data_IF_804058409753
#
_entry.id   IF_804058409753
#
_cell.length_a   1.000
_cell.length_b   1.000
_cell.length_c   1.000
_cell.angle_alpha   90.00
_cell.angle_beta   90.00
_cell.angle_gamma   90.00
#
_symmetry.space_group_name_H-M   'P 1'
#
loop_
_entity.id
_entity.type
_entity.pdbx_description
1 polymer ?
#
# COMPACT_ATOMS: atom_id res chain seq x y z
N UNK A 1 35.07 11.08 23.96
CA UNK A 1 33.51 10.93 24.57
C UNK A 1 33.10 11.75 25.47
N UNK A 2 32.33 12.92 24.67
CA UNK A 2 32.06 14.26 25.04
C UNK A 2 30.18 13.97 25.05
N UNK A 3 29.80 14.48 26.21
CA UNK A 3 28.91 14.60 27.18
C UNK A 3 27.89 15.33 26.18
N UNK A 4 27.34 14.96 24.84
CA UNK A 4 26.41 15.87 24.21
C UNK A 4 24.68 15.97 24.99
N UNK A 5 24.95 16.87 26.22
CA UNK A 5 23.31 17.18 26.91
C UNK A 5 22.98 17.74 26.07
N UNK A 6 22.27 17.05 25.16
CA UNK A 6 20.74 16.83 23.74
C UNK A 6 19.42 18.31 25.14
N UNK A 7 20.09 19.34 25.13
CA UNK A 7 18.72 20.47 25.65
C UNK A 7 18.09 19.94 24.98
N UNK A 8 16.83 19.48 25.74
CA UNK A 8 15.12 19.50 24.83
C UNK A 8 15.08 21.01 24.37
N UNK A 9 14.53 21.14 23.44
CA UNK A 9 14.02 22.51 22.97
C UNK A 9 13.05 22.93 23.83
N UNK A 10 12.93 24.33 24.04
CA UNK A 10 12.28 25.22 24.70
C UNK A 10 10.61 24.72 24.69
N UNK A 11 10.11 24.84 25.86
CA UNK A 11 8.80 24.59 25.56
C UNK A 11 7.62 25.59 24.53
N UNK A 12 7.37 24.96 23.56
CA UNK A 12 6.79 26.19 22.80
C UNK A 12 5.68 27.10 23.39
N UNK A 13 5.63 28.49 23.46
CA UNK A 13 4.70 29.21 24.21
C UNK A 13 3.36 29.27 23.79
N UNK A 14 2.71 28.28 22.92
CA UNK A 14 1.54 28.59 22.46
C UNK A 14 0.85 26.92 22.84
N UNK A 15 1.31 26.29 23.38
CA UNK A 15 0.60 25.36 24.37
C UNK A 15 0.57 25.66 25.63
N UNK A 16 0.97 26.76 26.17
CA UNK A 16 0.74 27.63 27.10
C UNK A 16 -0.72 28.29 27.44
N UNK A 17 -1.17 28.58 26.52
CA UNK A 17 -2.89 29.40 26.58
C UNK A 17 -3.88 28.69 27.34
N UNK A 18 -4.34 28.96 28.05
CA UNK A 18 -5.51 28.68 29.31
C UNK A 18 -6.72 28.27 28.51
N UNK A 19 -6.70 28.78 27.27
CA UNK A 19 -8.25 28.48 26.22
C UNK A 19 -7.70 28.19 24.78
N UNK A 20 -9.09 27.58 24.38
CA UNK A 20 -8.70 26.81 23.32
C UNK A 20 -8.78 27.98 21.46
N UNK A 21 -8.32 27.88 21.06
CA UNK A 21 -8.54 29.04 19.99
C UNK A 21 -9.51 29.23 19.16
N UNK A 22 -10.44 30.29 19.07
CA UNK A 22 -11.95 30.09 19.33
C UNK A 22 -12.28 29.54 17.29
N UNK A 23 -10.93 29.66 16.54
CA UNK A 23 -11.20 29.86 15.17
C UNK A 23 -10.38 29.28 14.69
N UNK A 24 -9.65 27.91 15.12
CA UNK A 24 -8.93 27.15 14.57
C UNK A 24 -9.67 25.80 13.64
N UNK A 25 -9.25 25.91 12.75
CA UNK A 25 -10.19 24.83 11.47
C UNK A 25 -8.69 24.26 10.98
N UNK A 26 -7.58 24.58 10.72
CA UNK A 26 -6.40 23.20 10.75
C UNK A 26 -5.32 23.65 11.55
N UNK A 27 -5.30 22.28 12.31
CA UNK A 27 -4.19 21.79 12.94
C UNK A 27 -3.25 20.70 12.47
N UNK A 28 -2.12 21.22 12.49
CA UNK A 28 -1.11 20.63 12.01
C UNK A 28 0.30 20.45 12.92
N UNK A 29 0.39 19.24 13.18
CA UNK A 29 1.44 18.76 14.13
C UNK A 29 2.59 18.32 13.56
N UNK A 30 3.90 18.35 13.32
CA UNK A 30 4.71 17.92 12.78
C UNK A 30 6.25 17.54 13.47
N UNK A 31 6.30 16.50 14.37
CA UNK A 31 7.45 15.54 15.19
C UNK A 31 7.31 16.40 16.03
N UNK A 32 6.44 16.83 16.67
CA UNK A 32 6.18 17.97 17.78
C UNK A 32 5.85 17.30 19.02
N UNK A 33 6.25 17.05 20.29
CA UNK A 33 6.51 16.22 21.24
C UNK A 33 4.29 17.14 22.01
N UNK A 34 3.61 16.49 21.66
CA UNK A 34 2.21 16.65 22.18
C UNK A 34 1.40 15.63 23.00
N UNK A 35 0.76 15.91 23.57
CA UNK A 35 -0.43 14.57 24.25
C UNK A 35 -1.60 14.92 23.88
N UNK A 36 -2.89 13.70 23.81
CA UNK A 36 -4.10 13.89 22.94
C UNK A 36 -5.08 15.06 24.03
N UNK A 37 -4.50 14.47 24.98
CA UNK A 37 -5.04 15.94 26.16
C UNK A 37 -4.85 16.59 26.46
N UNK A 38 -3.68 17.59 25.48
CA UNK A 38 -4.04 18.62 25.46
C UNK A 38 -4.88 20.40 24.93
N UNK A 39 -4.88 21.21 25.16
CA UNK A 39 -6.65 22.22 25.09
C UNK A 39 -6.37 21.75 23.15
N UNK A 40 -4.94 21.77 22.46
CA UNK A 40 -5.24 21.97 21.13
C UNK A 40 -6.09 21.20 20.84
N UNK A 41 -6.76 20.06 20.81
CA UNK A 41 -7.59 18.62 20.33
C UNK A 41 -9.01 19.34 20.98
N UNK A 42 -9.31 20.20 21.53
CA UNK A 42 -9.98 20.35 22.00
C UNK A 42 -11.05 21.86 20.99
N UNK A 43 -10.48 22.09 20.38
CA UNK A 43 -11.05 22.99 19.41
C UNK A 43 -12.37 22.48 18.49
N UNK A 44 -13.62 22.97 18.54
CA UNK A 44 -15.19 22.12 17.63
C UNK A 44 -15.05 23.12 16.33
N UNK A 45 -14.12 24.15 15.73
CA UNK A 45 -14.03 24.29 15.07
C UNK A 45 -13.29 23.66 13.79
N UNK A 46 -12.07 22.83 14.43
CA UNK A 46 -11.15 21.94 13.71
C UNK A 46 -12.26 21.17 12.45
N UNK A 47 -11.71 21.34 11.37
CA UNK A 47 -11.57 20.80 9.98
C UNK A 47 -11.24 19.91 9.87
N UNK A 48 -9.78 19.97 10.18
CA UNK A 48 -8.50 19.69 9.50
C UNK A 48 -7.30 19.28 10.56
N UNK A 49 -7.42 18.04 10.82
CA UNK A 49 -5.88 17.42 11.80
C UNK A 49 -5.55 16.58 10.77
N UNK A 50 -3.98 17.04 11.15
CA UNK A 50 -2.85 16.32 10.84
C UNK A 50 -1.47 16.00 11.77
N UNK A 51 -1.26 15.28 11.93
CA UNK A 51 -0.37 14.75 13.55
C UNK A 51 0.55 13.69 13.27
N UNK A 52 1.74 14.35 12.90
CA UNK A 52 2.91 13.17 12.30
C UNK A 52 3.44 13.47 13.90
N UNK A 53 3.80 11.83 14.26
CA UNK A 53 4.57 12.08 15.03
C UNK A 53 6.05 11.53 15.36
N UNK A 54 6.99 11.24 16.20
CA UNK A 54 8.27 10.68 15.81
C UNK A 54 8.59 9.45 15.20
N UNK A 55 8.66 9.07 14.43
CA UNK A 55 9.23 7.45 14.27
C UNK A 55 10.11 6.78 15.19
N UNK A 56 9.58 6.20 15.69
CA UNK A 56 10.55 5.09 16.13
C UNK A 56 11.79 4.49 16.27
N UNK A 57 11.53 4.04 15.00
CA UNK A 57 12.71 3.07 14.25
C UNK A 57 13.91 4.34 14.08
N UNK A 58 13.73 5.53 13.83
CA UNK A 58 14.57 6.26 13.71
C UNK A 58 15.75 6.90 15.33
N UNK A 59 14.70 6.30 16.29
CA UNK A 59 15.31 7.05 18.16
C UNK A 59 15.84 5.92 18.25
N UNK A 60 17.26 5.44 18.02
CA UNK A 60 18.29 4.20 18.60
C UNK A 60 18.30 4.98 20.21
N UNK A 61 17.47 4.16 20.65
CA UNK A 61 17.61 4.30 22.43
C UNK A 61 16.80 5.32 23.06
N UNK A 62 16.16 6.02 22.11
CA UNK A 62 15.53 7.21 23.25
C UNK A 62 13.97 7.48 23.14
N UNK A 63 13.89 7.25 24.23
CA UNK A 63 11.92 6.76 24.85
C UNK A 63 11.33 7.89 23.64
N UNK A 64 10.57 7.28 23.25
CA UNK A 64 9.40 7.85 22.50
C UNK A 64 8.50 8.77 23.16
N UNK A 65 8.32 10.37 22.64
CA UNK A 65 7.36 10.72 23.01
C UNK A 65 5.72 10.32 23.93
N UNK A 66 5.54 10.62 24.92
CA UNK A 66 4.27 10.18 25.67
C UNK A 66 3.23 10.81 24.58
N UNK A 67 2.64 10.33 23.95
CA UNK A 67 1.14 10.75 23.63
C UNK A 67 0.23 10.59 24.08
N UNK A 68 0.34 9.76 25.40
CA UNK A 68 -0.69 9.64 26.17
C UNK A 68 -1.64 8.32 25.80
N UNK A 69 -2.91 8.12 26.27
CA UNK A 69 -3.29 6.73 25.96
C UNK A 69 -4.72 6.92 24.88
N UNK A 70 -5.14 5.65 24.49
CA UNK A 70 -5.95 5.61 23.72
C UNK A 70 -7.48 6.49 23.87
N UNK A 71 -7.96 6.22 25.25
CA UNK A 71 -8.97 6.99 26.04
C UNK A 71 -8.61 8.54 25.71
N UNK A 72 -7.74 8.93 26.06
CA UNK A 72 -7.05 10.40 25.26
C UNK A 72 -7.26 11.11 24.09
N UNK A 73 -6.84 9.89 22.93
CA UNK A 73 -7.07 10.01 21.38
C UNK A 73 -8.75 10.08 21.48
N UNK A 74 -9.32 9.27 21.76
CA UNK A 74 -10.93 8.68 21.30
C UNK A 74 -11.35 9.73 22.01
N UNK A 75 -11.38 10.72 23.22
CA UNK A 75 -12.08 11.83 23.86
C UNK A 75 -11.83 13.21 22.84
N UNK A 76 -9.96 13.39 22.86
CA UNK A 76 -10.12 14.22 21.60
C UNK A 76 -10.83 14.18 20.23
N UNK A 77 -10.75 13.09 19.57
CA UNK A 77 -11.29 12.41 18.46
C UNK A 77 -13.14 12.90 18.39
N UNK A 78 -13.75 12.77 19.72
CA UNK A 78 -15.09 12.90 19.87
C UNK A 78 -15.77 14.29 19.46
N UNK A 79 -14.49 15.13 20.24
CA UNK A 79 -14.75 16.73 20.76
C UNK A 79 -14.63 17.51 18.89
N UNK A 80 -14.08 16.74 18.24
CA UNK A 80 -14.01 17.29 17.28
C UNK A 80 -14.55 16.51 15.69
N UNK A 81 -15.26 15.60 16.39
CA UNK A 81 -16.35 15.03 15.15
C UNK A 81 -17.08 15.40 14.80
N UNK A 82 -18.27 16.78 15.21
CA UNK A 82 -19.61 17.21 14.17
C UNK A 82 -18.90 18.00 13.22
N UNK A 83 -17.29 18.58 13.24
CA UNK A 83 -16.99 19.37 12.21
C UNK A 83 -15.60 18.78 11.38
N UNK A 84 -14.91 17.21 11.64
CA UNK A 84 -13.83 17.32 10.85
C UNK A 84 -14.20 16.20 9.74
N UNK A 85 -13.57 17.18 8.60
CA UNK A 85 -13.65 16.47 7.34
C UNK A 85 -12.26 15.73 6.89
N UNK A 86 -10.79 16.28 7.29
CA UNK A 86 -9.73 15.44 6.88
C UNK A 86 -9.35 14.66 8.44
N UNK A 87 -8.90 14.01 8.23
CA UNK A 87 -8.12 13.25 9.62
C UNK A 87 -6.59 12.57 8.87
N UNK A 88 -5.65 12.80 9.49
CA UNK A 88 -4.07 12.20 9.64
C UNK A 88 -3.37 12.31 11.02
N UNK A 89 -3.16 11.30 10.61
CA UNK A 89 -2.56 10.17 12.16
C UNK A 89 -1.21 9.39 11.55
N UNK A 90 -0.01 10.36 11.71
CA UNK A 90 0.49 9.49 11.25
C UNK A 90 2.02 9.25 12.27
N UNK A 91 2.46 7.93 12.93
CA UNK A 91 3.24 7.60 14.24
C UNK A 91 3.32 8.13 15.20
N UNK A 92 1.60 8.54 15.38
CA UNK A 92 1.01 9.62 16.57
C UNK A 92 0.11 8.70 17.52
N UNK A 93 -0.28 7.67 17.04
CA UNK A 93 -1.09 6.40 17.77
C UNK A 93 -0.55 6.47 19.19
N UNK A 94 -0.91 6.33 20.06
CA UNK A 94 -0.87 6.07 21.23
C UNK A 94 -0.60 4.38 20.92
N UNK A 95 0.29 3.80 21.76
CA UNK A 95 1.16 2.18 22.26
C UNK A 95 0.53 2.14 23.38
N UNK A 96 0.92 2.93 24.48
CA UNK A 96 0.14 2.34 25.76
C UNK A 96 -1.12 1.17 26.17
N UNK A 97 -1.10 0.40 26.57
CA UNK A 97 -2.41 -0.65 27.17
C UNK A 97 -2.58 -2.05 25.93
N UNK A 98 -2.02 -1.56 24.83
CA UNK A 98 -1.81 -2.94 24.07
C UNK A 98 -0.37 -3.80 23.97
N UNK A 99 -0.17 -4.88 24.81
CA UNK A 99 0.89 -5.50 25.21
C UNK A 99 0.89 -6.57 23.52
N UNK A 100 2.39 -6.10 23.00
CA UNK A 100 2.67 -6.96 21.66
C UNK A 100 2.66 -8.19 21.99
N UNK A 101 2.68 -9.04 22.92
CA UNK A 101 2.52 -10.45 23.39
C UNK A 101 1.55 -11.14 22.97
N UNK A 102 0.25 -10.26 22.67
CA UNK A 102 -0.60 -11.70 22.20
C UNK A 102 -1.48 -10.60 20.90
N UNK A 103 -1.07 -10.02 19.74
CA UNK A 103 -1.47 -9.56 18.70
C UNK A 103 -2.63 -10.80 18.15
N UNK A 104 -2.98 -11.24 18.30
CA UNK A 104 -4.23 -12.50 18.09
C UNK A 104 -5.42 -11.71 18.69
N UNK A 105 -5.70 -10.90 19.40
CA UNK A 105 -6.74 -10.55 20.00
C UNK A 105 -6.82 -8.98 20.26
N UNK A 106 -7.47 -8.53 19.41
CA UNK A 106 -7.82 -6.77 19.78
C UNK A 106 -8.72 -7.06 20.80
N UNK A 107 -8.46 -5.31 21.09
CA UNK A 107 -9.31 -5.37 22.58
C UNK A 107 -10.70 -5.03 21.79
N UNK A 108 -12.00 -5.59 22.55
CA UNK A 108 -13.45 -4.92 22.12
C UNK A 108 -13.18 -3.52 22.15
N UNK A 109 -14.23 -2.70 20.92
CA UNK A 109 -13.74 -1.61 21.25
C UNK A 109 -14.78 -0.80 22.38
N UNK A 110 -14.59 -0.46 23.10
CA UNK A 110 -14.92 0.30 24.39
C UNK A 110 -16.47 1.29 24.23
N UNK A 111 -15.77 2.43 22.97
CA UNK A 111 -16.77 3.12 22.66
C UNK A 111 -16.73 3.43 20.84
N UNK A 112 -17.94 3.59 20.38
CA UNK A 112 -17.65 4.13 18.58
C UNK A 112 -17.69 5.12 18.31
N UNK A 113 -17.00 6.47 17.79
CA UNK A 113 -16.89 7.69 17.45
C UNK A 113 -17.67 7.85 15.88
N UNK A 114 -18.65 8.57 15.85
CA UNK A 114 -18.91 8.45 14.63
C UNK A 114 -18.42 10.09 13.69
N UNK A 115 -17.60 9.91 13.20
CA UNK A 115 -16.85 10.40 11.99
C UNK A 115 -18.03 11.23 11.58
N UNK A 116 -18.78 11.90 11.31
CA UNK A 116 -19.91 12.31 10.20
C UNK A 116 -19.31 13.10 8.93
N UNK A 117 -18.92 13.94 9.48
CA UNK A 117 -18.21 14.79 8.41
C UNK A 117 -16.83 14.76 7.32
N UNK A 118 -16.71 13.20 7.90
CA UNK A 118 -15.66 13.06 7.35
C UNK A 118 -15.43 12.60 5.77
N UNK A 119 -13.97 13.13 4.56
CA UNK A 119 -14.26 12.74 3.51
C UNK A 119 -12.93 11.97 3.24
N UNK A 120 -11.54 12.38 4.13
CA UNK A 120 -10.97 11.91 4.36
C UNK A 120 -10.25 11.29 5.61
N UNK A 121 -9.03 10.16 5.65
CA UNK A 121 -8.78 9.36 6.94
C UNK A 121 -7.71 9.05 6.19
N UNK A 122 -6.39 9.30 6.65
CA UNK A 122 -5.09 9.20 6.90
C UNK A 122 -4.66 8.25 8.13
N UNK A 123 -4.09 6.75 7.88
CA UNK A 123 -3.35 6.26 9.24
C UNK A 123 -1.94 6.09 9.15
N UNK A 124 -0.93 6.45 9.63
CA UNK A 124 0.17 5.13 9.37
C UNK A 124 0.80 5.19 10.08
N UNK A 125 1.25 4.37 10.57
CA UNK A 125 2.15 3.34 12.11
C UNK A 125 1.86 1.76 12.24
N UNK A 126 1.99 1.29 13.46
CA UNK A 126 2.04 -0.52 13.22
C UNK A 126 0.33 -1.10 13.18
N UNK A 127 0.38 -1.97 12.53
CA UNK A 127 -0.60 -2.75 11.86
C UNK A 127 -1.66 -2.77 12.92
N UNK A 128 -1.35 -3.51 14.29
CA UNK A 128 -2.42 -3.19 15.53
C UNK A 128 -3.22 -2.58 16.14
N UNK A 129 -2.35 -1.38 16.10
CA UNK A 129 -2.59 0.01 16.74
C UNK A 129 -3.28 0.77 15.68
N UNK A 130 -3.27 0.65 14.60
CA UNK A 130 -4.37 1.27 13.02
C UNK A 130 -5.39 0.42 13.27
N UNK A 131 -5.56 -0.69 13.42
CA UNK A 131 -7.03 -1.76 13.22
C UNK A 131 -7.53 -1.31 14.42
N UNK A 132 -6.71 -1.39 15.66
CA UNK A 132 -7.55 -0.85 17.16
C UNK A 132 -8.05 0.37 16.77
N UNK A 133 -7.30 1.75 16.51
CA UNK A 133 -8.16 2.60 16.25
C UNK A 133 -9.59 2.78 15.44
N UNK A 134 -9.44 1.68 13.82
CA UNK A 134 -10.13 1.36 13.07
C UNK A 134 -11.56 0.74 13.45
N UNK A 135 -11.71 0.27 14.60
CA UNK A 135 -12.62 -0.23 15.23
C UNK A 135 -13.48 0.43 16.49
N UNK A 136 -13.32 1.93 16.83
CA UNK A 136 -13.60 2.89 17.42
C UNK A 136 -13.79 3.87 16.78
N UNK A 137 -13.81 3.56 15.14
CA UNK A 137 -14.18 4.83 14.68
C UNK A 137 -14.83 4.67 13.42
N UNK A 138 -16.21 5.28 13.04
CA UNK A 138 -16.91 5.00 12.16
C UNK A 138 -16.89 6.28 10.87
N UNK A 139 -17.25 5.74 9.63
CA UNK A 139 -16.73 6.79 8.54
C UNK A 139 -18.12 6.63 7.78
N UNK A 140 -18.66 7.79 6.64
CA UNK A 140 -19.65 7.57 5.63
C UNK A 140 -19.26 7.09 4.41
N UNK A 141 -19.89 6.39 3.63
CA UNK A 141 -19.56 5.40 2.86
C UNK A 141 -18.91 5.96 1.85
N UNK A 142 -18.79 7.41 1.34
CA UNK A 142 -18.00 8.22 0.55
C UNK A 142 -16.96 8.35 0.87
N UNK A 143 -16.19 8.55 2.12
CA UNK A 143 -14.96 8.84 3.19
C UNK A 143 -13.53 7.85 2.51
N UNK A 144 -12.71 8.91 2.04
CA UNK A 144 -11.73 7.86 1.99
C UNK A 144 -11.08 7.13 2.76
N UNK A 145 -10.14 5.86 2.86
CA UNK A 145 -9.18 5.15 3.69
C UNK A 145 -8.30 5.44 3.37
N UNK A 146 -6.93 6.05 4.14
CA UNK A 146 -5.86 5.35 3.13
C UNK A 146 -5.11 4.79 4.58
N UNK A 147 -4.27 4.07 4.63
CA UNK A 147 -3.36 3.35 5.68
C UNK A 147 -2.08 2.83 5.18
N UNK A 148 -0.75 3.61 5.83
CA UNK A 148 0.63 3.06 5.90
C UNK A 148 1.39 2.51 6.93
N UNK A 149 1.10 0.96 6.64
CA UNK A 149 1.85 0.04 7.73
C UNK A 149 2.88 0.02 7.58
N UNK A 150 3.74 0.33 9.20
CA UNK A 150 4.93 0.10 9.17
C UNK A 150 5.61 -1.47 9.64
N UNK A 151 5.06 -1.60 10.23
CA UNK A 151 4.66 -3.11 11.19
C UNK A 151 3.88 -3.64 10.64
N UNK A 152 4.42 -4.47 10.29
CA UNK A 152 3.40 -5.60 9.68
C UNK A 152 2.67 -6.91 10.98
N UNK A 153 3.23 -6.49 11.88
CA UNK A 153 2.84 -7.58 13.02
C UNK A 153 0.84 -6.65 13.59
N UNK A 154 0.32 -7.74 13.08
CA UNK A 154 -1.28 -7.44 13.29
C UNK A 154 -1.80 -7.12 11.91
N UNK A 155 -1.39 -7.94 10.80
CA UNK A 155 -2.03 -7.26 9.37
C UNK A 155 -2.79 -8.08 9.51
N UNK A 156 -3.29 -9.77 9.66
CA UNK A 156 -4.68 -9.82 9.57
C UNK A 156 -5.38 -9.16 10.48
N UNK A 157 -5.54 -8.81 11.98
CA UNK A 157 -6.74 -7.93 12.16
C UNK A 157 -6.63 -6.65 11.55
N UNK A 158 -5.37 -5.98 11.04
CA UNK A 158 -5.57 -5.06 10.72
C UNK A 158 -6.83 -4.53 9.17
N UNK A 159 -6.70 -6.02 8.35
CA UNK A 159 -7.54 -6.65 7.39
C UNK A 159 -9.06 -6.28 7.60
N UNK A 160 -9.26 -7.40 8.80
CA UNK A 160 -10.14 -7.36 9.33
C UNK A 160 -10.92 -6.24 10.10
N UNK A 161 -10.56 -5.62 10.25
CA UNK A 161 -10.84 -3.94 10.96
C UNK A 161 -11.23 -3.36 9.55
N UNK A 162 -10.42 -2.79 8.51
CA UNK A 162 -10.58 -2.15 7.50
C UNK A 162 -12.06 -2.98 6.54
N UNK A 163 -11.99 -4.54 6.79
CA UNK A 163 -13.27 -5.22 5.75
C UNK A 163 -14.30 -4.85 6.69
N UNK A 164 -14.83 -5.01 8.19
CA UNK A 164 -15.24 -4.11 8.91
C UNK A 164 -15.82 -2.85 8.75
N UNK A 165 -14.76 -1.66 8.72
CA UNK A 165 -14.98 -0.26 8.70
C UNK A 165 -15.53 0.00 7.03
N UNK A 166 -15.23 -1.04 6.06
CA UNK A 166 -15.73 -0.78 4.95
C UNK A 166 -17.23 -1.29 4.55
N UNK A 167 -17.47 -2.30 5.10
CA UNK A 167 -18.94 -3.13 5.35
C UNK A 167 -20.03 -2.37 4.59
N UNK A 168 -19.89 -1.03 5.06
CA UNK A 168 -21.51 -0.71 4.65
C UNK A 168 -21.03 0.41 3.33
N UNK A 169 -20.30 0.46 2.60
CA UNK A 169 -20.22 0.49 1.44
C UNK A 169 -20.46 -0.12 0.18
N UNK A 170 -20.40 0.54 -1.00
CA UNK A 170 -20.88 0.04 -2.00
C UNK A 170 -19.58 -0.80 -2.57
N UNK A 171 -19.76 -2.29 -3.08
CA UNK A 171 -18.82 -2.98 -3.15
C UNK A 171 -17.64 -2.55 -4.38
N UNK A 172 -16.01 -3.11 -3.97
CA UNK A 172 -15.29 -2.23 -5.05
C UNK A 172 -15.42 -2.88 -6.36
N UNK A 173 -15.16 -2.36 -7.39
CA UNK A 173 -15.23 -2.77 -8.73
C UNK A 173 -14.17 -3.31 -9.37
N UNK A 174 -12.95 -2.65 -8.68
CA UNK A 174 -11.70 -2.64 -9.21
C UNK A 174 -10.71 -2.40 -8.32
N UNK A 175 -9.73 -3.36 -8.31
CA UNK A 175 -8.50 -3.34 -7.11
C UNK A 175 -7.31 -3.53 -8.16
N UNK A 176 -6.61 -2.58 -7.44
CA UNK A 176 -5.03 -2.98 -8.14
C UNK A 176 -4.07 -3.23 -7.08
N UNK A 177 -3.45 -4.21 -7.10
CA UNK A 177 -2.22 -4.71 -6.00
C UNK A 177 -1.18 -4.41 -7.36
N UNK A 178 0.05 -3.27 -6.37
CA UNK A 178 0.78 -2.80 -6.60
C UNK A 178 2.61 -3.36 -5.74
N UNK A 179 3.48 -3.40 -6.22
CA UNK A 179 4.65 -4.06 -5.86
C UNK A 179 5.64 -3.53 -7.00
N UNK A 180 6.98 -2.48 -6.42
CA UNK A 180 7.88 -2.50 -6.98
C UNK A 180 9.60 -2.65 -6.50
N UNK A 181 9.44 -4.16 -5.84
CA UNK A 181 10.81 -4.53 -5.96
C UNK A 181 11.00 -4.54 -3.89
N UNK A 182 12.19 -3.69 -3.56
CA UNK A 182 12.35 -3.44 -2.22
C UNK A 182 11.09 -2.63 -1.40
N UNK A 183 10.28 -1.76 -2.50
CA UNK A 183 9.56 -1.04 -2.26
C UNK A 183 8.15 -1.52 -1.57
N UNK A 184 7.29 -1.19 -0.45
CA UNK A 184 6.34 -1.46 -0.18
C UNK A 184 5.17 -2.32 -1.21
N UNK A 185 3.77 -3.24 -0.59
CA UNK A 185 3.47 -3.58 -1.33
C UNK A 185 2.00 -2.81 -1.31
N UNK A 186 1.64 -1.82 -2.06
CA UNK A 186 0.44 -1.30 -1.97
C UNK A 186 -1.09 -2.00 -2.67
N UNK A 187 -1.92 -1.95 -2.27
CA UNK A 187 -3.62 -2.26 -2.09
C UNK A 187 -4.24 -0.93 -2.64
N UNK A 188 -4.86 -0.98 -4.17
CA UNK A 188 -5.73 0.33 -4.02
C UNK A 188 -7.07 -0.24 -4.74
N UNK A 189 -8.25 0.69 -4.05
CA UNK A 189 -9.46 -0.22 -4.86
C UNK A 189 -10.57 0.88 -4.86
N UNK A 190 -11.51 0.59 -5.79
CA UNK A 190 -12.16 1.68 -6.48
C UNK A 190 -13.60 0.94 -6.70
N UNK A 191 -14.39 1.92 -6.26
CA UNK A 191 -15.99 1.63 -6.67
C UNK A 191 -16.69 1.40 -8.41
N UNK A 192 -15.69 1.77 -8.59
CA UNK A 192 -15.59 1.93 -10.08
C UNK A 192 -14.81 1.48 -10.79
N UNK A 193 -14.82 0.70 -12.49
CA UNK A 193 -14.00 0.24 -13.07
C UNK A 193 -12.97 1.05 -13.74
N UNK A 194 -13.43 2.56 -14.26
CA UNK A 194 -12.52 3.49 -14.86
C UNK A 194 -11.50 3.72 -14.01
N UNK A 195 -10.37 4.01 -14.55
CA UNK A 195 -8.70 5.02 -14.14
C UNK A 195 -9.28 6.69 -13.42
N UNK A 196 -9.64 6.09 -11.67
CA UNK A 196 -9.79 6.78 -11.10
C UNK A 196 -8.49 7.09 -10.60
N UNK A 197 -8.27 8.63 -10.13
CA UNK A 197 -7.04 8.84 -9.25
C UNK A 197 -7.17 9.19 -7.61
N UNK A 198 -8.36 8.84 -7.64
CA UNK A 198 -8.65 8.77 -6.16
C UNK A 198 -9.43 7.60 -5.80
N UNK A 199 -8.11 6.62 -4.97
CA UNK A 199 -8.78 5.82 -4.59
C UNK A 199 -9.49 5.46 -3.13
N UNK A 200 -10.74 4.67 -3.18
CA UNK A 200 -11.31 4.66 -2.02
C UNK A 200 -11.13 4.26 -1.11
N UNK A 201 -9.91 2.94 -1.39
CA UNK A 201 -9.47 2.51 -0.41
C UNK A 201 -7.96 2.23 -0.62
N UNK A 202 -6.82 2.57 -0.29
CA UNK A 202 -5.36 2.86 -0.30
C UNK A 202 -5.17 2.06 0.73
N UNK A 203 -3.86 0.57 0.70
CA UNK A 203 -3.34 0.27 1.37
C UNK A 203 -1.69 0.13 1.58
N UNK A 204 -0.71 0.47 2.70
CA UNK A 204 0.75 0.80 1.85
C UNK A 204 1.46 -0.29 3.12
N UNK A 205 1.82 -1.61 2.53
CA UNK A 205 2.66 -1.96 3.41
C UNK A 205 3.95 -1.88 3.02
N UNK A 206 4.57 -1.36 4.34
CA UNK A 206 5.72 -1.31 3.97
C UNK A 206 6.87 -2.42 3.74
N UNK A 207 8.38 -2.30 2.95
CA UNK A 207 9.35 -2.91 3.07
C UNK A 207 8.89 -4.04 3.30
N UNK A 208 8.77 -5.28 2.65
CA UNK A 208 8.59 -6.71 2.52
C UNK A 208 9.30 -7.59 2.49
N UNK A 209 10.44 -7.65 2.98
CA UNK A 209 11.56 -8.82 3.13
C UNK A 209 10.65 -9.97 3.31
N UNK A 210 9.32 -10.33 3.89
CA UNK A 210 9.23 -11.40 4.54
C UNK A 210 7.97 -11.51 3.35
N UNK A 211 7.65 -12.59 2.90
CA UNK A 211 7.28 -13.41 1.53
C UNK A 211 5.72 -13.67 1.47
N UNK A 212 4.92 -13.33 2.24
CA UNK A 212 4.24 -14.19 2.37
C UNK A 212 2.63 -13.47 2.90
N UNK A 213 2.56 -11.82 3.06
CA UNK A 213 1.68 -11.13 3.88
C UNK A 213 0.20 -10.92 2.88
N UNK A 214 -0.02 -10.72 1.17
CA UNK A 214 -0.64 -10.88 0.89
C UNK A 214 -1.98 -11.81 1.12
N UNK A 215 -1.33 -12.76 1.43
CA UNK A 215 -2.46 -14.18 2.03
C UNK A 215 -3.16 -13.93 3.08
N UNK A 216 -2.57 -13.63 4.13
CA UNK A 216 -3.08 -12.85 5.45
C UNK A 216 -3.99 -11.99 5.14
N UNK A 217 -3.91 -10.65 4.70
CA UNK A 217 -4.40 -9.25 4.48
C UNK A 217 -5.84 -10.02 3.76
N UNK A 218 -5.31 -10.49 2.46
CA UNK A 218 -6.73 -10.95 1.51
C UNK A 218 -7.91 -12.03 2.52
N UNK A 219 -7.15 -12.29 3.59
CA UNK A 219 -7.90 -13.59 4.39
C UNK A 219 -8.76 -12.64 5.10
N UNK A 220 -8.26 -12.02 5.81
CA UNK A 220 -8.46 -10.42 6.54
C UNK A 220 -9.78 -10.43 6.21
N UNK A 221 -9.67 -10.04 4.80
CA UNK A 221 -10.57 -9.32 4.18
C UNK A 221 -11.92 -9.91 4.21
N UNK A 222 -12.12 -10.68 4.53
CA UNK A 222 -13.50 -11.78 4.07
C UNK A 222 -14.22 -11.44 2.48
N UNK A 223 -15.36 -10.68 2.86
CA UNK A 223 -16.41 -10.54 1.26
C UNK A 223 -15.87 -8.73 0.54
N UNK A 224 -14.56 -8.50 1.34
CA UNK A 224 -14.55 -7.10 0.59
C UNK A 224 -14.43 -6.93 -0.89
N UNK A 225 -13.82 -7.59 -1.44
CA UNK A 225 -13.77 -8.41 -2.62
C UNK A 225 -14.40 -9.10 -3.38
N UNK A 226 -15.13 -9.61 -3.19
CA UNK A 226 -16.03 -10.67 -4.20
C UNK A 226 -16.68 -10.54 -5.07
N UNK A 227 -17.18 -9.00 -5.14
CA UNK A 227 -17.55 -8.38 -6.59
C UNK A 227 -16.33 -7.18 -7.26
N UNK A 228 -15.02 -7.82 -6.93
CA UNK A 228 -14.19 -6.95 -8.16
C UNK A 228 -14.19 -7.38 -9.13
N UNK A 229 -14.37 -6.87 -10.24
CA UNK A 229 -14.44 -7.31 -11.68
C UNK A 229 -13.09 -7.25 -12.30
N UNK A 230 -12.50 -6.20 -12.24
CA UNK A 230 -11.48 -5.78 -12.63
C UNK A 230 -10.08 -5.70 -11.45
N UNK A 231 -9.45 -6.70 -12.14
CA UNK A 231 -8.00 -7.01 -11.08
C UNK A 231 -6.60 -6.31 -12.03
N UNK A 232 -6.07 -5.65 -11.40
CA UNK A 232 -4.39 -4.85 -12.22
C UNK A 232 -3.83 -5.78 -11.27
N UNK A 233 -2.86 -5.86 -11.57
CA UNK A 233 -0.96 -6.86 -10.98
C UNK A 233 -0.23 -5.86 -11.75
N UNK A 234 0.55 -4.50 -10.88
CA UNK A 234 1.72 -4.04 -11.20
C UNK A 234 2.63 -4.60 -10.52
N UNK A 235 4.25 -4.61 -11.29
CA UNK A 235 5.06 -4.81 -10.23
C UNK A 235 5.69 -6.15 -10.30
N UNK A 236 6.53 -6.22 -9.27
CA UNK A 236 7.04 -7.74 -8.92
C UNK A 236 6.66 -8.08 -7.68
N UNK A 237 6.21 -9.25 -8.00
CA UNK A 237 5.83 -10.06 -7.02
C UNK A 237 6.48 -11.46 -7.07
N UNK A 238 7.14 -11.64 -5.56
CA UNK A 238 8.18 -12.56 -5.19
C UNK A 238 7.59 -13.68 -4.02
N UNK A 239 7.90 -15.04 -4.26
CA UNK A 239 6.84 -16.27 -3.14
C UNK A 239 5.32 -15.93 -3.13
N UNK A 240 4.21 -15.65 -3.93
CA UNK A 240 3.12 -15.34 -3.33
C UNK A 240 2.36 -16.90 -4.08
N UNK A 241 1.35 -16.81 -2.86
CA UNK A 241 0.42 -18.03 -3.03
C UNK A 241 -0.57 -17.50 -4.12
N UNK A 242 -0.63 -17.41 -5.42
CA UNK A 242 -1.75 -16.89 -6.01
C UNK A 242 -2.99 -17.66 -6.61
N UNK A 243 -3.04 -18.84 -6.10
CA UNK A 243 -4.36 -20.06 -5.96
C UNK A 243 -4.92 -19.12 -5.18
N UNK A 244 -4.43 -18.37 -3.58
CA UNK A 244 -4.81 -17.85 -2.43
C UNK A 244 -5.55 -16.59 -3.01
N UNK A 245 -4.84 -15.89 -3.68
CA UNK A 245 -5.41 -14.60 -3.89
C UNK A 245 -6.41 -14.40 -4.77
N UNK A 246 -6.23 -15.41 -6.02
CA UNK A 246 -7.29 -15.56 -7.24
C UNK A 246 -9.11 -15.63 -6.62
N UNK A 247 -8.75 -16.57 -5.28
CA UNK A 247 -9.81 -17.25 -4.55
C UNK A 247 -10.84 -16.42 -3.91
N UNK A 248 -10.21 -15.51 -3.44
CA UNK A 248 -10.59 -14.02 -2.98
C UNK A 248 -11.53 -12.60 -4.05
N UNK A 249 -11.17 -13.12 -5.73
CA UNK A 249 -11.34 -12.01 -6.48
C UNK A 249 -12.28 -13.39 -7.24
N UNK A 250 -13.61 -14.22 -6.97
CA UNK A 250 -14.55 -15.03 -7.61
C UNK A 250 -14.86 -14.38 -8.82
N UNK A 251 -15.39 -13.01 -8.90
CA UNK A 251 -16.24 -12.27 -10.07
C UNK A 251 -15.24 -11.41 -10.83
N UNK A 252 -13.92 -11.84 -10.89
CA UNK A 252 -12.59 -11.29 -11.99
C UNK A 252 -13.23 -11.37 -13.24
N UNK A 253 -13.45 -10.77 -13.82
CA UNK A 253 -13.90 -10.74 -15.60
C UNK A 253 -12.72 -10.41 -16.52
N UNK A 254 -12.04 -8.78 -15.43
CA UNK A 254 -10.37 -8.75 -16.60
C UNK A 254 -9.39 -8.80 -15.50
N UNK A 255 -8.68 -9.17 -15.87
CA UNK A 255 -7.47 -9.19 -15.26
C UNK A 255 -5.95 -8.51 -16.14
N UNK A 256 -5.11 -7.55 -15.65
CA UNK A 256 -4.14 -7.00 -16.41
C UNK A 256 -3.04 -6.95 -15.42
N UNK A 257 -2.27 -6.94 -16.21
CA UNK A 257 -0.73 -7.29 -15.90
C UNK A 257 0.62 -6.32 -15.89
N UNK A 258 0.84 -5.65 -15.62
CA UNK A 258 1.37 -4.51 -16.47
C UNK A 258 2.88 -5.04 -16.39
N UNK A 259 3.57 -5.55 -15.61
CA UNK A 259 4.53 -6.62 -15.69
C UNK A 259 4.68 -8.34 -15.68
N UNK A 260 6.01 -8.93 -15.82
CA UNK A 260 5.78 -10.39 -15.35
C UNK A 260 5.56 -10.44 -14.03
N UNK A 261 4.28 -11.15 -13.33
CA UNK A 261 4.43 -11.56 -12.08
C UNK A 261 5.35 -12.63 -11.86
N UNK A 262 6.29 -13.04 -11.14
CA UNK A 262 6.79 -14.19 -10.76
C UNK A 262 6.11 -15.12 -10.49
N UNK A 263 6.65 -16.09 -10.38
CA UNK A 263 5.76 -17.61 -9.81
C UNK A 263 4.84 -18.58 -10.56
N UNK A 264 4.17 -19.15 -10.04
CA UNK A 264 3.04 -20.17 -10.79
C UNK A 264 1.79 -19.07 -10.94
N UNK A 265 1.94 -18.35 -11.13
CA UNK A 265 0.44 -17.65 -11.28
C UNK A 265 -0.58 -17.88 -12.18
N UNK A 266 0.34 -17.96 -13.76
CA UNK A 266 -0.50 -18.59 -14.40
C UNK A 266 -0.90 -20.30 -14.18
N UNK A 267 0.03 -20.76 -13.66
CA UNK A 267 -0.52 -22.19 -13.17
C UNK A 267 -1.70 -22.11 -12.17
N UNK A 268 -1.58 -21.31 -11.20
CA UNK A 268 -2.50 -20.97 -9.82
C UNK A 268 -4.47 -20.42 -10.99
N UNK A 269 -3.99 -20.01 -12.27
CA UNK A 269 -5.25 -19.88 -12.67
C UNK A 269 -6.00 -20.97 -13.23
N UNK A 270 -4.85 -22.14 -13.64
CA UNK A 270 -5.63 -23.66 -14.05
C UNK A 270 -5.92 -24.49 -12.70
N UNK A 271 -6.06 -23.80 -11.23
CA UNK A 271 -6.31 -24.23 -10.09
C UNK A 271 -7.77 -24.91 -10.37
N UNK A 272 -8.52 -25.96 -9.99
CA UNK A 272 -9.88 -26.54 -9.83
C UNK A 272 -10.19 -26.45 -8.49
N UNK A 273 -10.94 -26.74 -8.09
CA UNK A 273 -12.17 -26.74 -6.77
C UNK A 273 -13.07 -27.63 -6.73
N UNK A 274 -13.39 -28.70 -6.22
CA UNK A 274 -14.61 -29.25 -5.94
C UNK A 274 -15.25 -29.19 -4.88
N UNK A 275 -16.93 -28.89 -5.21
CA UNK A 275 -17.72 -28.46 -4.07
C UNK A 275 -17.97 -29.93 -3.69
N UNK A 276 -19.26 -29.60 -2.32
CA UNK A 276 -19.51 -30.72 -2.12
C UNK A 276 -20.68 -31.55 -2.81
N UNK A 277 -21.20 -31.07 -4.08
CA UNK A 277 -22.00 -31.83 -4.76
C UNK A 277 -20.81 -32.53 -5.79
N UNK A 278 -19.97 -32.45 -5.76
CA UNK A 278 -19.64 -33.07 -6.64
C UNK A 278 -19.11 -32.03 -8.04
N UNK A 279 -19.21 -31.01 -8.09
CA UNK A 279 -19.03 -30.11 -8.97
C UNK A 279 -18.03 -29.33 -9.18
N UNK A 280 -17.34 -29.59 -10.19
CA UNK A 280 -15.89 -28.59 -10.35
C UNK A 280 -15.68 -27.03 -11.17
N UNK A 281 -15.23 -26.22 -10.27
CA UNK A 281 -15.35 -24.95 -10.49
C UNK A 281 -13.95 -24.70 -10.83
N UNK A 282 -13.59 -23.84 -12.12
CA UNK A 282 -12.43 -23.37 -12.38
C UNK A 282 -11.95 -21.76 -11.31
N UNK A 283 -10.84 -21.96 -10.86
CA UNK A 283 -10.55 -20.11 -10.24
C UNK A 283 -10.79 -19.11 -11.09
N UNK A 284 -11.36 -18.00 -10.72
CA UNK A 284 -12.06 -16.81 -11.39
C UNK A 284 -12.97 -17.40 -12.78
N UNK A 285 -13.58 -17.89 -12.12
CA UNK A 285 -14.87 -18.72 -13.26
C UNK A 285 -14.96 -17.57 -14.19
N UNK A 286 -15.51 -16.55 -13.93
CA UNK A 286 -16.39 -15.40 -14.83
C UNK A 286 -15.07 -14.51 -15.40
N UNK A 287 -13.52 -14.58 -15.34
CA UNK A 287 -12.85 -14.16 -16.26
C UNK A 287 -12.77 -14.60 -17.97
N UNK A 288 -12.65 -12.98 -18.35
CA UNK A 288 -13.05 -13.15 -19.87
C UNK A 288 -11.62 -12.80 -20.81
N UNK A 289 -11.35 -11.37 -19.79
CA UNK A 289 -10.49 -10.48 -20.69
C UNK A 289 -9.05 -10.95 -20.00
N UNK A 290 -7.71 -10.84 -20.93
CA UNK A 290 -6.60 -10.96 -19.95
C UNK A 290 -5.79 -9.80 -20.55
N UNK A 291 -5.20 -8.51 -19.89
CA UNK A 291 -4.30 -7.92 -20.48
C UNK A 291 -2.77 -8.20 -20.17
N UNK A 292 -2.07 -8.28 -21.13
CA UNK A 292 -0.66 -8.50 -20.42
C UNK A 292 0.73 -7.39 -21.11
N UNK A 293 1.04 -6.50 -20.30
CA UNK A 293 1.78 -5.17 -20.64
C UNK A 293 3.62 -5.73 -20.21
N UNK A 294 4.61 -5.48 -21.05
CA UNK A 294 5.65 -5.81 -20.80
C UNK A 294 6.26 -7.17 -19.73
N UNK A 295 5.14 -8.35 -20.20
CA UNK A 295 5.14 -9.46 -19.74
C UNK A 295 6.13 -10.06 -20.61
N UNK A 296 6.91 -11.32 -19.62
CA UNK A 296 8.47 -11.60 -20.28
C UNK A 296 7.54 -13.32 -20.33
N UNK A 297 7.77 -13.87 -21.62
CA UNK A 297 7.80 -14.91 -22.19
C UNK A 297 8.91 -15.94 -22.51
N UNK A 298 9.83 -15.58 -22.13
CA UNK A 298 11.22 -16.08 -21.82
C UNK A 298 11.59 -15.64 -20.77
N UNK A 299 13.11 -16.56 -19.82
CA UNK A 299 14.11 -15.81 -19.82
C UNK A 299 15.24 -16.87 -19.97
N UNK A 300 16.51 -16.25 -20.34
CA UNK A 300 17.82 -16.75 -20.89
C UNK A 300 18.15 -18.24 -19.87
N UNK A 301 18.21 -18.05 -18.41
CA UNK A 301 18.47 -19.33 -17.31
C UNK A 301 17.21 -19.68 -16.82
N UNK A 302 16.12 -19.75 -17.33
CA UNK A 302 15.10 -20.51 -16.40
C UNK A 302 14.39 -21.22 -17.67
N UNK A 303 14.41 -22.50 -17.51
CA UNK A 303 13.59 -23.60 -18.27
C UNK A 303 12.00 -23.45 -18.29
N UNK A 304 11.53 -22.05 -17.94
CA UNK A 304 10.41 -22.28 -18.07
C UNK A 304 9.84 -21.59 -19.01
N UNK A 305 8.67 -21.70 -19.74
CA UNK A 305 8.10 -21.39 -20.56
C UNK A 305 6.54 -20.86 -20.70
N UNK A 306 6.79 -19.83 -19.76
CA UNK A 306 5.47 -18.74 -19.53
C UNK A 306 4.58 -18.96 -20.50
N UNK A 307 4.74 -18.80 -21.60
CA UNK A 307 4.39 -19.24 -23.24
C UNK A 307 3.41 -19.98 -22.83
N UNK A 308 3.82 -21.50 -22.88
CA UNK A 308 2.72 -22.54 -22.66
C UNK A 308 2.10 -22.42 -21.76
N UNK A 309 2.66 -22.37 -20.62
CA UNK A 309 1.65 -21.99 -19.87
C UNK A 309 0.67 -21.32 -19.80
N UNK A 310 0.57 -19.93 -20.58
CA UNK A 310 -0.65 -19.13 -20.73
C UNK A 310 -1.63 -20.00 -21.99
N UNK A 311 -0.98 -20.42 -22.76
CA UNK A 311 -1.75 -21.43 -23.92
C UNK A 311 -2.46 -22.57 -23.06
N UNK A 312 -1.95 -23.08 -22.04
CA UNK A 312 -2.59 -24.34 -21.36
C UNK A 312 -3.36 -24.18 -20.80
N UNK A 313 -3.35 -22.52 -20.06
CA UNK A 313 -4.25 -21.97 -19.17
C UNK A 313 -5.69 -21.55 -20.21
N UNK A 314 -5.54 -21.00 -21.80
CA UNK A 314 -6.60 -20.91 -22.37
C UNK A 314 -7.05 -21.98 -22.34
N UNK A 315 -6.26 -23.44 -23.19
CA UNK A 315 -7.25 -24.48 -23.39
C UNK A 315 -7.67 -25.27 -22.05
N UNK A 316 -7.29 -24.77 -21.41
CA UNK A 316 -8.18 -25.64 -19.40
C UNK A 316 -8.78 -25.01 -19.11
N UNK A 317 -9.72 -23.93 -19.66
CA UNK A 317 -10.51 -23.17 -19.52
C UNK A 317 -11.33 -23.84 -20.46
N UNK A 318 -11.31 -23.57 -21.81
CA UNK A 318 -12.03 -23.80 -22.38
C UNK A 318 -12.76 -25.44 -22.47
N UNK A 319 -11.88 -26.24 -22.08
CA UNK A 319 -12.12 -27.85 -21.68
C UNK A 319 -12.98 -27.95 -20.75
N UNK A 320 -13.25 -27.09 -19.63
CA UNK A 320 -14.20 -26.43 -18.30
C UNK A 320 -15.28 -25.84 -18.77
N UNK A 321 -15.52 -24.70 -19.74
CA UNK A 321 -16.78 -24.16 -20.35
C UNK A 321 -16.51 -22.55 -19.17
N UNK A 322 -15.24 -22.31 -19.18
CA UNK A 322 -14.92 -21.06 -18.92
C UNK A 322 -13.80 -19.67 -19.97
N UNK A 323 -14.18 -20.11 -21.18
CA UNK A 323 -12.65 -19.68 -22.04
C UNK A 323 -12.61 -18.51 -22.01
N UNK A 324 -11.13 -17.74 -22.16
CA UNK A 324 -10.89 -16.91 -22.05
C UNK A 324 -11.49 -15.98 -23.38
N UNK A 325 -12.15 -14.86 -23.45
CA UNK A 325 -12.83 -14.31 -24.67
C UNK A 325 -11.99 -13.30 -25.64
N UNK A 326 -11.30 -12.66 -24.72
CA UNK A 326 -9.75 -11.52 -25.05
C UNK A 326 -8.87 -11.34 -24.44
N UNK A 327 -7.57 -11.51 -25.39
CA UNK A 327 -5.95 -11.69 -24.78
C UNK A 327 -5.44 -10.33 -25.59
N UNK A 328 -5.20 -9.60 -24.76
CA UNK A 328 -4.20 -7.81 -25.05
C UNK A 328 -2.67 -7.93 -24.66
N UNK A 329 -2.24 -8.49 -26.16
CA UNK A 329 -0.35 -8.51 -25.48
C UNK A 329 0.27 -7.15 -26.37
N UNK A 330 0.45 -6.37 -25.26
CA UNK A 330 1.24 -5.34 -25.62
C UNK A 330 2.83 -5.20 -24.29
N UNK A 331 3.65 -4.83 -25.92
CA UNK A 331 5.01 -4.54 -25.55
C UNK A 331 5.89 -5.82 -24.45
N UNK A 332 4.79 -7.00 -24.80
CA UNK A 332 5.84 -8.38 -24.39
C UNK A 332 6.88 -9.20 -24.81
N UNK A 333 7.76 -9.22 -24.02
CA UNK A 333 9.09 -9.79 -24.54
C UNK A 333 9.08 -10.91 -25.10
N UNK A 334 9.55 -11.70 -26.03
CA UNK A 334 9.41 -12.64 -26.85
C UNK A 334 8.23 -13.93 -26.73
N UNK A 335 7.34 -12.83 -28.02
CA UNK A 335 6.22 -12.80 -27.73
C UNK A 335 6.46 -13.10 -29.55
N UNK A 336 6.62 -14.17 -30.20
CA UNK A 336 7.22 -14.27 -31.64
C UNK A 336 5.52 -14.61 -32.28
N UNK A 337 5.53 -14.31 -33.34
CA UNK A 337 4.13 -14.12 -34.07
C UNK A 337 4.01 -15.78 -34.21
N UNK A 338 4.97 -16.53 -34.37
CA UNK A 338 4.09 -17.83 -34.18
C UNK A 338 3.75 -18.51 -32.96
N UNK A 339 4.08 -17.69 -31.78
CA UNK A 339 3.51 -17.99 -30.56
C UNK A 339 2.13 -17.62 -30.95
N UNK A 340 2.00 -16.48 -31.02
CA UNK A 340 0.60 -15.58 -31.09
C UNK A 340 -0.20 -16.14 -32.06
N UNK A 341 0.05 -16.65 -33.06
CA UNK A 341 -0.93 -17.64 -34.14
C UNK A 341 -0.88 -18.62 -33.23
N UNK A 342 -0.43 -19.45 -32.56
CA UNK A 342 -1.26 -20.41 -31.70
C UNK A 342 -1.98 -19.67 -30.37
N UNK A 343 -1.98 -19.20 -30.28
CA UNK A 343 -2.40 -18.36 -29.01
C UNK A 343 -4.34 -18.54 -30.28
N UNK A 344 -3.88 -17.36 -30.95
CA UNK A 344 -5.62 -17.53 -31.64
C UNK A 344 -5.95 -18.74 -32.16
N UNK A 345 -5.24 -19.73 -32.28
CA UNK A 345 -5.88 -20.82 -32.55
C UNK A 345 -7.00 -21.15 -31.83
N UNK A 346 -6.80 -21.00 -30.27
CA UNK A 346 -7.73 -20.96 -28.89
C UNK A 346 -8.38 -20.15 -28.50
N UNK A 347 -7.90 -18.89 -28.65
CA UNK A 347 -8.66 -17.85 -28.13
C UNK A 347 -9.36 -16.73 -28.49
N UNK A 348 -10.70 -16.47 -28.89
CA UNK A 348 -11.32 -15.55 -30.03
C UNK A 348 -10.58 -14.53 -30.06
N UNK A 349 -10.01 -13.60 -29.62
CA UNK A 349 -9.59 -12.19 -30.14
C UNK A 349 -8.01 -12.22 -29.07
N UNK A 350 -7.33 -11.86 -29.95
CA UNK A 350 -5.71 -11.47 -29.62
C UNK A 350 -5.37 -10.67 -30.27
N UNK A 351 -5.29 -9.54 -29.21
CA UNK A 351 -4.57 -8.17 -29.50
C UNK A 351 -3.08 -8.22 -29.45
N UNK A 352 -2.48 -7.94 -30.61
CA UNK A 352 -1.07 -8.17 -30.03
C UNK A 352 -0.25 -6.85 -30.54
N UNK A 353 0.55 -6.30 -30.65
CA UNK A 353 1.28 -4.81 -30.88
C UNK A 353 2.11 -4.98 -31.61
N UNK A 354 2.26 -6.59 -32.17
CA UNK A 354 3.22 -6.83 -33.18
C UNK A 354 4.98 -6.46 -32.63
N UNK A 355 5.10 -6.42 -31.42
CA UNK A 355 6.49 -6.16 -30.86
C UNK A 355 7.21 -7.47 -30.92
N UNK A 356 8.36 -7.58 -31.39
CA UNK A 356 9.19 -8.61 -30.89
C UNK A 356 10.59 -8.14 -30.56
N UNK A 357 11.27 -9.02 -29.55
CA UNK A 357 12.49 -8.63 -29.26
C UNK A 357 13.11 -10.22 -29.32
N UNK A 358 14.06 -9.88 -30.43
CA UNK A 358 15.26 -10.89 -30.18
C UNK A 358 16.48 -11.10 -29.42
N UNK A 359 16.01 -12.47 -28.94
CA UNK A 359 16.89 -12.99 -28.28
C UNK A 359 18.90 -12.34 -28.36
N UNK A 360 19.00 -12.35 -29.71
CA UNK A 360 20.48 -11.92 -30.05
C UNK A 360 20.77 -10.43 -29.94
N UNK A 361 20.23 -9.71 -29.75
CA UNK A 361 20.69 -8.56 -29.77
C UNK A 361 21.23 -7.08 -28.95
N UNK A 362 20.64 -7.60 -27.69
CA UNK A 362 21.27 -6.33 -26.56
C UNK A 362 21.90 -6.67 -25.27
N UNK A 363 21.69 -8.64 -24.71
CA UNK A 363 21.95 -8.77 -23.66
C UNK A 363 23.55 -9.58 -23.46
N UNK A 364 24.06 -9.78 -24.44
CA UNK A 364 25.51 -10.25 -24.62
C UNK A 364 26.56 -9.42 -24.11
N UNK A 365 26.66 -8.13 -24.41
CA UNK A 365 27.43 -7.06 -23.37
C UNK A 365 27.57 -6.87 -22.25
N UNK A 366 27.36 -7.74 -21.21
CA UNK A 366 27.85 -7.59 -19.47
C UNK A 366 29.01 -8.17 -19.17
N UNK A 367 30.10 -8.86 -19.83
CA UNK A 367 31.22 -9.45 -19.99
C UNK A 367 32.01 -8.48 -19.46
N UNK A 368 31.25 -7.73 -17.49
CA UNK A 368 32.37 -7.10 -16.65
C UNK A 368 33.21 -8.27 -15.78
N UNK A 369 34.29 -8.60 -16.71
CA UNK A 369 35.79 -9.43 -16.63
C UNK A 369 36.51 -8.73 -15.49
N UNK A 370 35.77 -7.88 -14.49
CA UNK A 370 37.14 -7.38 -13.61
C UNK A 370 37.11 -8.31 -12.75
N UNK A 371 38.23 -9.03 -13.33
CA UNK A 371 39.31 -9.96 -12.32
C UNK A 371 39.15 -9.12 -10.83
N UNK A 372 38.55 -8.84 -10.01
CA UNK A 372 38.92 -8.20 -8.58
C UNK A 372 40.03 -10.10 -7.95
N UNK A 373 41.29 -9.30 -8.73
CA UNK A 373 42.38 -9.73 -7.93
C UNK A 373 42.61 -9.86 -6.70
N UNK A 374 41.96 -10.71 -5.87
CA UNK A 374 42.48 -10.17 -4.34
C UNK A 374 43.60 -10.42 -3.69
N UNK A 375 44.48 -9.40 -4.09
CA UNK A 375 45.61 -9.82 -3.59
C UNK A 375 45.54 -9.62 -1.90
N UNK A 376 46.06 -10.70 -1.49
CA UNK A 376 46.01 -11.48 -0.08
C UNK A 376 47.21 -10.28 0.44
N UNK A 377 46.28 -9.72 1.24
CA UNK A 377 47.48 -8.46 2.32
C UNK A 377 46.69 -8.45 3.45
N UNK A 378 47.39 -9.97 3.95
CA UNK A 378 47.71 -9.90 5.63
C UNK A 378 48.25 -8.48 5.45
N UNK A 379 48.12 -7.33 6.46
CA UNK A 379 48.46 -6.14 6.94
C UNK A 379 47.39 -5.45 7.94
N UNK A 380 47.84 -5.56 8.98
CA UNK A 380 47.51 -5.00 10.25
C UNK A 380 46.82 -4.10 10.29
N UNK A 381 46.04 -3.91 11.47
CA UNK A 381 45.55 -2.76 12.54
C UNK A 381 45.21 -1.37 11.97
N UNK A 382 44.34 -0.97 11.72
CA UNK A 382 44.26 1.04 11.99
C UNK A 382 42.88 1.08 11.69
N UNK A 383 42.20 1.91 12.49
CA UNK A 383 41.20 2.83 12.57
C UNK A 383 40.14 3.12 11.42
N UNK A 384 39.31 2.80 11.75
CA UNK A 384 37.74 3.03 10.58
C UNK A 384 37.71 5.19 11.14
N UNK A 385 38.05 6.02 10.14
CA UNK A 385 37.81 7.20 9.81
C UNK A 385 36.42 6.96 8.74
N UNK A 386 35.01 7.30 8.76
CA UNK A 386 34.31 7.61 8.11
C UNK A 386 34.53 8.32 6.77
N UNK A 387 34.39 7.84 5.85
CA UNK A 387 34.05 8.82 4.47
C UNK A 387 33.06 8.87 4.29
N UNK A 388 32.26 10.46 4.16
CA UNK A 388 30.65 10.38 3.71
C UNK A 388 30.98 10.32 2.01
N UNK A 389 30.02 9.84 1.76
CA UNK A 389 29.99 9.53 0.29
C UNK A 389 29.20 10.55 -0.22
N UNK A 390 29.43 11.58 -0.71
CA UNK A 390 28.49 12.41 -1.21
C UNK A 390 28.02 12.21 -2.96
N UNK A 391 26.38 12.03 -2.32
CA UNK A 391 25.25 11.38 -3.53
C UNK A 391 25.35 12.86 -4.53
N UNK A 392 25.36 12.16 -5.88
CA UNK A 392 25.28 13.43 -7.13
C UNK A 392 23.54 14.41 -6.50
N UNK A 393 23.60 15.55 -7.23
CA UNK A 393 21.91 15.50 -7.10
C UNK A 393 21.47 15.25 -8.36
N UNK A 394 19.93 15.24 -7.91
CA UNK A 394 18.99 14.35 -9.21
C UNK A 394 18.01 16.11 -9.46
N UNK A 395 17.79 16.02 -11.00
CA UNK A 395 18.25 17.26 -11.14
C UNK A 395 16.37 16.92 -11.80
N UNK A 396 15.23 17.33 -10.96
CA UNK A 396 14.26 17.57 -11.57
C UNK A 396 13.59 18.92 -11.88
N UNK A 397 13.02 18.21 -13.27
CA UNK A 397 11.89 19.26 -14.41
C UNK A 397 10.94 19.68 -13.68
N UNK A 398 10.73 20.61 -13.16
CA UNK A 398 9.54 21.37 -13.02
C UNK A 398 8.91 21.76 -14.03
N UNK A 399 8.15 21.49 -14.85
CA UNK A 399 6.80 22.45 -16.05
C UNK A 399 5.82 23.52 -15.05
N UNK A 400 6.72 24.69 -14.87
CA UNK A 400 5.46 25.62 -14.68
C UNK A 400 4.12 25.67 -15.29
N UNK A 401 3.28 25.33 -14.77
CA UNK A 401 1.61 25.74 -15.38
C UNK A 401 1.52 27.51 -14.90
N UNK A 402 1.81 28.15 -15.71
CA UNK A 402 1.04 29.68 -15.77
C UNK A 402 -0.42 29.76 -14.95
N UNK A 403 -0.57 30.84 -13.95
CA UNK A 403 -2.20 30.87 -13.55
C UNK A 403 -2.28 32.21 -13.15
N UNK A 404 -2.61 33.01 -13.66
CA UNK A 404 -3.19 34.83 -13.90
C UNK A 404 -4.06 34.77 -12.28
N UNK A 405 -3.86 35.61 -11.95
CA UNK A 405 -4.27 35.99 -10.60
C UNK A 405 -5.91 37.04 -10.63
N UNK A 406 -7.11 36.59 -9.65
CA UNK A 406 -7.74 37.50 -9.22
C UNK A 406 -8.43 36.92 -8.39
N UNK A 407 -9.24 36.79 -6.81
CA UNK A 407 -10.02 38.29 -6.43
C UNK A 407 -10.04 37.56 -4.88
N UNK A 408 -9.83 38.46 -4.03
CA UNK A 408 -10.08 38.41 -2.66
C UNK A 408 -10.14 37.79 -1.54
N UNK A 409 -9.60 38.39 0.02
CA UNK A 409 -9.41 37.26 0.96
C UNK A 409 -10.66 37.17 2.00
N UNK A 410 -10.43 36.00 2.38
CA UNK A 410 -10.82 35.57 3.75
C UNK A 410 -9.71 34.70 4.19
N UNK A 411 -9.31 35.73 5.32
CA UNK A 411 -8.36 35.18 6.43
C UNK A 411 -8.64 33.81 7.24
N UNK A 412 -8.33 32.84 6.57
CA UNK A 412 -8.34 31.68 7.58
C UNK A 412 -7.04 31.39 8.06
N UNK A 413 -7.28 31.23 9.21
CA UNK A 413 -5.95 31.58 10.25
C UNK A 413 -5.58 29.70 10.43
N UNK A 414 -4.51 29.75 9.32
CA UNK A 414 -3.43 28.39 9.41
C UNK A 414 -2.43 28.21 10.04
N UNK A 415 -2.66 27.13 11.59
CA UNK A 415 -1.57 27.32 11.96
C UNK A 415 -0.34 26.24 12.09
N UNK A 416 0.60 26.38 11.22
CA UNK A 416 1.47 25.68 11.27
C UNK A 416 2.85 25.65 11.83
N UNK A 417 2.79 24.70 13.21
CA UNK A 417 3.79 24.45 13.89
C UNK A 417 4.49 23.59 13.39
N UNK A 418 6.06 23.71 12.96
CA UNK A 418 6.78 23.23 12.18
C UNK A 418 8.16 23.12 13.70
N UNK A 419 8.85 21.96 14.06
CA UNK A 419 9.45 21.86 14.84
C UNK A 419 10.88 21.81 14.18
N UNK A 420 11.64 22.61 14.39
CA UNK A 420 13.12 22.05 13.55
C UNK A 420 13.79 21.02 14.34
N UNK A 421 13.85 20.00 13.98
CA UNK A 421 14.85 19.19 14.44
C UNK A 421 16.58 19.40 13.92
N UNK A 422 17.40 20.16 14.78
CA UNK A 422 18.99 19.74 14.25
C UNK A 422 19.26 18.30 14.52
N UNK A 423 19.79 17.67 13.28
CA UNK A 423 20.23 16.33 13.15
C UNK A 423 21.75 16.33 13.76
#
# INVERSE_FOLDING_TARGET
MSDFEMRLPAVVPILASSAPPPRLRHLELRRFPFRWNDLLFSSQTLTTLVVTGIDGRSARGNTLPDVGSFDMLFSALETLTPRLEALSIEDAIPRQGLTVASPLQLPLPSRTIPLLSITSIRLAGDAAYIAHLLNHITSPSTASLHVAVRNQVGGKELAQSIAAHMSNRPPFLSVLLESSGPDPLILSAWMHLGPSRDALLQVTFGSIYSRDYLVPVLQGSGTLFVRVQKLRLAGLFTSVKWANVFTRFPSVQTLIMDEHPWDNMLPALTTTRRLQDGRVYVTAPVLRAMHLSHFRFSMPSDDLEPFDDLLDFAIFRCNYGAPIEEIHLSACKYATEEKVERLREVVVDVQWDEWEMDVTTEEEEYDSDEELDYSDSDHGRRHYGFVEVRRPPLYFLIRNFHVSPAKLVSLSSTTVITGTGFH
#
